data_IF_787234771024
#
_entry.id   IF_787234771024
#
_cell.length_a   1.000
_cell.length_b   1.000
_cell.length_c   1.000
_cell.angle_alpha   90.00
_cell.angle_beta   90.00
_cell.angle_gamma   90.00
#
_symmetry.space_group_name_H-M   'P 1'
#
loop_
_entity.id
_entity.type
_entity.pdbx_description
1 polymer ?
#
# COMPACT_ATOMS: atom_id res chain seq x y z
N UNK A 1 -3.31 -1.68 7.63
CA UNK A 1 -3.35 -2.95 8.07
C UNK A 1 -1.81 -3.35 7.92
N UNK A 2 -0.87 -3.38 8.77
CA UNK A 2 0.05 -3.34 8.37
C UNK A 2 0.46 -5.32 8.17
N UNK A 3 1.50 -5.78 6.99
CA UNK A 3 2.07 -6.97 6.45
C UNK A 3 2.54 -7.58 7.87
N UNK A 4 2.51 -8.37 9.17
CA UNK A 4 3.14 -8.57 9.88
C UNK A 4 3.77 -9.43 9.71
N UNK A 5 4.10 -10.37 8.69
CA UNK A 5 4.54 -11.65 8.15
C UNK A 5 5.83 -11.05 7.09
N UNK A 6 5.55 -9.70 6.70
CA UNK A 6 6.54 -9.25 6.08
C UNK A 6 7.67 -8.48 6.63
N UNK A 7 6.82 -7.84 7.36
CA UNK A 7 8.27 -7.35 8.58
C UNK A 7 8.61 -8.42 9.35
N UNK A 8 8.13 -9.15 9.69
CA UNK A 8 8.97 -10.20 10.55
C UNK A 8 9.89 -10.41 9.45
N UNK A 9 9.80 -10.99 8.31
CA UNK A 9 11.34 -11.20 7.53
C UNK A 9 12.01 -10.53 6.90
N UNK A 10 11.36 -9.15 6.73
CA UNK A 10 12.27 -7.97 6.37
C UNK A 10 13.32 -7.27 7.89
N UNK A 11 13.42 -7.66 9.08
CA UNK A 11 13.58 -7.80 10.04
C UNK A 11 14.21 -9.18 10.17
N UNK A 12 14.87 -9.96 10.16
CA UNK A 12 15.33 -11.17 10.07
C UNK A 12 16.96 -11.25 11.03
N UNK A 13 17.63 -9.93 11.06
CA UNK A 13 18.64 -9.85 11.71
C UNK A 13 18.37 -9.49 13.05
N UNK A 14 17.35 -8.91 13.16
CA UNK A 14 17.13 -8.38 15.13
C UNK A 14 15.96 -9.22 15.87
N UNK A 15 15.77 -10.40 15.16
CA UNK A 15 15.30 -11.61 15.97
C UNK A 15 15.95 -12.23 17.13
N UNK A 16 14.85 -11.94 18.18
CA UNK A 16 15.67 -12.84 19.40
C UNK A 16 15.13 -13.74 20.02
N UNK A 17 16.02 -14.80 20.20
CA UNK A 17 15.95 -16.10 20.65
C UNK A 17 14.76 -15.98 22.09
N UNK A 18 13.51 -16.78 22.25
CA UNK A 18 13.14 -16.52 23.37
C UNK A 18 12.48 -18.34 23.95
N UNK A 19 12.92 -18.21 25.26
CA UNK A 19 12.90 -19.66 26.01
C UNK A 19 11.45 -19.43 26.48
N UNK A 20 10.45 -19.92 26.03
CA UNK A 20 9.23 -20.39 26.98
C UNK A 20 9.07 -21.58 28.33
N UNK A 21 8.23 -21.13 28.76
CA UNK A 21 8.27 -22.01 30.17
C UNK A 21 8.08 -23.43 29.80
N UNK A 22 7.18 -23.75 28.48
CA UNK A 22 6.40 -24.78 28.15
C UNK A 22 7.12 -25.12 27.13
N UNK A 23 6.78 -26.92 26.45
CA UNK A 23 7.31 -28.06 26.00
C UNK A 23 6.38 -27.72 24.38
N UNK A 24 5.77 -27.00 24.01
CA UNK A 24 4.58 -27.31 22.76
C UNK A 24 4.78 -25.59 22.00
N UNK A 25 4.77 -25.77 20.61
CA UNK A 25 5.23 -24.41 19.29
C UNK A 25 3.85 -24.20 19.21
N UNK A 26 2.89 -24.16 18.80
CA UNK A 26 1.79 -23.39 18.35
C UNK A 26 0.91 -23.11 19.52
N UNK A 27 0.41 -23.74 20.43
CA UNK A 27 -0.14 -23.33 21.50
C UNK A 27 0.17 -22.05 22.56
N UNK A 28 1.95 -22.16 22.23
CA UNK A 28 2.72 -20.55 22.62
C UNK A 28 2.55 -19.95 22.35
N UNK A 29 2.87 -19.68 20.80
CA UNK A 29 2.50 -18.38 19.98
C UNK A 29 1.47 -17.13 20.34
N UNK A 30 0.09 -17.99 20.92
CA UNK A 30 -1.21 -17.10 21.10
C UNK A 30 -0.93 -16.68 22.35
N UNK A 31 -0.05 -17.57 23.56
CA UNK A 31 -0.38 -17.54 25.05
C UNK A 31 0.26 -16.92 25.62
N UNK A 32 0.98 -15.75 25.00
CA UNK A 32 2.65 -15.21 25.68
C UNK A 32 1.96 -13.86 26.08
N UNK A 33 0.90 -13.80 26.17
CA UNK A 33 0.28 -12.13 26.35
C UNK A 33 0.44 -11.98 27.97
N UNK A 34 0.56 -12.69 29.08
CA UNK A 34 0.99 -12.63 30.31
C UNK A 34 2.01 -12.07 30.53
N UNK A 35 3.02 -13.38 29.53
CA UNK A 35 4.61 -13.39 29.99
C UNK A 35 5.15 -11.95 29.58
N UNK A 36 4.86 -11.45 28.27
CA UNK A 36 5.09 -9.87 27.98
C UNK A 36 4.62 -9.27 28.29
N UNK A 37 3.08 -9.09 29.03
CA UNK A 37 3.51 -8.13 29.61
C UNK A 37 2.15 -7.05 28.65
N UNK A 38 1.92 -7.94 27.23
CA UNK A 38 1.38 -7.23 26.01
C UNK A 38 -0.25 -7.83 26.21
N UNK A 39 -0.85 -7.03 25.37
CA UNK A 39 -2.24 -7.84 24.61
C UNK A 39 -2.35 -8.34 23.32
N UNK A 40 -2.58 -9.64 22.95
CA UNK A 40 -2.44 -10.18 21.62
C UNK A 40 -3.61 -9.48 20.95
N UNK A 41 -3.24 -8.92 19.67
CA UNK A 41 -4.07 -8.14 18.59
C UNK A 41 -4.20 -8.90 17.45
N UNK A 42 -3.28 -9.58 17.01
CA UNK A 42 -3.62 -10.82 15.78
C UNK A 42 -2.85 -11.99 16.19
N UNK A 43 -3.72 -12.89 16.36
CA UNK A 43 -2.94 -14.45 16.37
C UNK A 43 -2.46 -14.84 15.14
N UNK A 44 -1.22 -16.34 15.66
CA UNK A 44 -1.22 -16.57 14.40
C UNK A 44 -2.17 -18.02 14.32
N UNK A 45 -2.38 -17.73 12.48
CA UNK A 45 -3.06 -18.82 12.43
C UNK A 45 -3.19 -20.21 11.63
N UNK A 46 -1.57 -20.77 11.65
CA UNK A 46 -0.48 -21.17 10.90
C UNK A 46 0.72 -21.56 11.70
N UNK A 47 1.58 -22.25 10.88
CA UNK A 47 2.74 -22.39 11.52
C UNK A 47 3.81 -21.55 10.94
N UNK A 48 3.86 -20.92 9.98
CA UNK A 48 4.48 -20.04 9.41
C UNK A 48 4.32 -18.67 9.60
N UNK A 49 3.15 -18.17 10.70
CA UNK A 49 2.57 -17.01 11.09
C UNK A 49 3.26 -16.51 12.21
N UNK A 50 3.23 -14.98 12.24
CA UNK A 50 3.22 -14.31 13.83
C UNK A 50 2.45 -13.72 14.27
N UNK A 51 2.24 -14.08 15.48
CA UNK A 51 1.76 -13.56 16.81
C UNK A 51 1.95 -12.09 16.68
N UNK A 52 0.82 -11.64 17.05
CA UNK A 52 1.38 -9.96 17.59
C UNK A 52 0.81 -9.65 18.69
N UNK A 53 1.80 -8.91 19.42
CA UNK A 53 1.60 -8.73 21.13
C UNK A 53 1.51 -7.26 20.90
N UNK A 54 0.72 -5.82 21.49
CA UNK A 54 0.80 -4.83 21.55
C UNK A 54 0.90 -4.52 22.87
N UNK A 55 2.09 -3.61 23.14
CA UNK A 55 2.30 -2.60 24.41
C UNK A 55 2.17 -1.36 24.23
N UNK A 56 2.78 -0.47 25.02
CA UNK A 56 2.60 0.66 25.34
C UNK A 56 3.99 1.32 24.28
N UNK A 57 3.71 2.06 23.26
CA UNK A 57 4.33 2.19 22.35
C UNK A 57 5.12 1.47 21.47
N UNK A 58 5.06 0.10 21.29
CA UNK A 58 5.38 -1.39 20.55
C UNK A 58 4.93 -2.39 20.37
N UNK A 59 5.21 -3.17 19.00
CA UNK A 59 4.38 -4.06 18.89
C UNK A 59 6.28 -5.31 18.94
N UNK A 60 5.60 -6.70 19.46
CA UNK A 60 6.73 -7.63 19.78
C UNK A 60 5.26 -8.78 18.93
N UNK A 61 6.30 -8.93 18.00
CA UNK A 61 6.30 -10.17 16.71
C UNK A 61 6.36 -11.41 17.35
N UNK A 62 6.05 -12.69 17.70
CA UNK A 62 6.06 -13.85 17.80
C UNK A 62 6.49 -14.91 17.06
N UNK A 63 7.29 -15.23 16.22
CA UNK A 63 7.03 -16.43 15.31
C UNK A 63 8.33 -17.82 15.24
N UNK A 64 7.66 -18.79 15.20
CA UNK A 64 8.77 -19.54 14.75
C UNK A 64 9.88 -19.40 14.03
N UNK A 65 11.01 -20.19 13.77
CA UNK A 65 12.14 -20.29 12.94
C UNK A 65 13.10 -20.53 13.92
N UNK A 66 13.33 -21.52 13.88
CA UNK A 66 14.50 -22.11 14.53
C UNK A 66 14.44 -22.54 15.90
N UNK A 67 13.18 -22.44 16.51
CA UNK A 67 13.32 -21.64 18.12
C UNK A 67 12.16 -20.98 18.11
N UNK A 68 11.16 -20.68 18.93
CA UNK A 68 10.47 -19.57 19.37
C UNK A 68 11.78 -18.04 19.16
N UNK A 69 10.77 -17.25 18.22
CA UNK A 69 11.65 -15.94 17.97
C UNK A 69 10.92 -14.58 18.86
N UNK A 70 11.50 -13.58 19.12
CA UNK A 70 10.80 -12.00 19.30
C UNK A 70 11.18 -11.04 18.51
N UNK A 71 10.49 -10.55 17.99
CA UNK A 71 10.66 -9.38 17.36
C UNK A 71 9.91 -7.86 17.90
N UNK A 72 10.98 -6.63 18.53
CA UNK A 72 10.45 -5.59 18.83
C UNK A 72 10.48 -4.44 17.80
N UNK A 73 9.01 -4.01 17.48
CA UNK A 73 8.66 -2.89 16.91
C UNK A 73 8.18 -1.60 17.26
N UNK A 74 9.02 -0.57 17.15
CA UNK A 74 8.54 0.89 17.68
C UNK A 74 7.63 1.15 16.82
N UNK A 75 5.99 1.63 17.67
CA UNK A 75 5.05 2.03 16.67
C UNK A 75 5.49 3.24 15.81
N UNK A 76 6.57 3.81 16.12
CA UNK A 76 6.83 5.31 15.70
C UNK A 76 8.25 4.83 14.36
N UNK A 77 8.60 3.71 14.30
CA UNK A 77 8.82 2.95 13.17
C UNK A 77 8.38 2.37 12.00
N UNK A 78 6.62 2.35 12.41
CA UNK A 78 6.04 2.03 11.29
C UNK A 78 5.02 3.03 10.70
N UNK A 79 5.85 4.17 9.90
CA UNK A 79 5.36 5.17 9.30
C UNK A 79 5.89 4.79 7.67
N UNK A 80 5.18 5.15 7.01
CA UNK A 80 4.99 4.74 5.13
C UNK A 80 5.01 6.67 4.69
N UNK A 81 5.70 6.37 3.75
CA UNK A 81 6.11 8.36 3.11
C UNK A 81 5.69 7.90 1.60
N UNK A 82 5.19 9.20 1.25
CA UNK A 82 4.48 9.27 -0.21
C UNK A 82 5.36 10.31 -0.70
N UNK A 83 5.74 10.66 -1.80
CA UNK A 83 6.26 12.02 -2.59
C UNK A 83 5.43 11.88 -3.61
N UNK A 84 4.57 13.32 -3.98
CA UNK A 84 4.14 13.46 -5.17
C UNK A 84 3.68 15.10 -5.54
N UNK A 85 3.41 14.99 -6.78
CA UNK A 85 3.97 16.14 -7.84
C UNK A 85 2.06 16.95 -7.97
N UNK A 86 2.00 17.86 -7.67
CA UNK A 86 0.62 18.91 -7.67
C UNK A 86 0.62 19.56 -8.59
N UNK A 87 0.21 19.53 -9.94
CA UNK A 87 -0.03 20.48 -11.06
C UNK A 87 -0.53 21.15 -10.34
N UNK A 88 -2.03 21.18 -10.62
CA UNK A 88 -2.83 22.47 -10.37
C UNK A 88 -3.08 22.16 -8.94
N UNK A 89 -4.17 23.32 -8.42
CA UNK A 89 -4.98 23.63 -7.25
C UNK A 89 -5.93 22.54 -7.04
N UNK A 90 -6.00 21.45 -5.87
CA UNK A 90 -7.47 20.95 -5.78
C UNK A 90 -8.33 21.39 -5.26
N UNK A 91 -8.83 22.95 -5.68
CA UNK A 91 -9.83 23.74 -4.94
C UNK A 91 -9.54 23.79 -3.62
N UNK A 92 -8.85 23.54 -3.01
CA UNK A 92 -8.62 24.23 -1.76
C UNK A 92 -7.48 24.70 -1.30
N UNK A 93 -8.33 26.21 -1.13
CA UNK A 93 -6.97 27.60 -1.59
C UNK A 93 -6.19 27.56 -0.45
N UNK A 94 -5.17 26.60 -0.33
CA UNK A 94 -4.01 26.80 0.89
C UNK A 94 -3.30 27.70 0.41
N UNK A 95 -3.79 28.61 0.95
CA UNK A 95 -2.94 30.12 0.58
C UNK A 95 -1.07 30.45 0.65
N UNK A 96 -0.71 29.05 1.44
CA UNK A 96 0.64 29.41 1.82
C UNK A 96 1.28 28.38 0.67
N UNK A 97 1.03 27.66 -0.01
CA UNK A 97 1.55 27.12 -0.62
C UNK A 97 1.30 26.64 -2.09
N UNK A 98 1.13 27.54 -3.04
CA UNK A 98 0.54 27.45 -4.43
C UNK A 98 0.57 26.37 -5.50
N UNK A 99 0.54 25.49 -6.36
CA UNK A 99 0.92 24.60 -7.35
C UNK A 99 1.70 25.64 -8.51
N UNK A 100 2.44 24.78 -9.20
CA UNK A 100 2.79 23.46 -8.96
C UNK A 100 3.40 23.48 -8.06
N UNK A 101 3.45 22.12 -6.83
CA UNK A 101 3.99 21.82 -5.82
C UNK A 101 4.34 20.70 -5.54
N UNK A 102 5.72 20.13 -4.61
CA UNK A 102 5.92 19.24 -4.22
C UNK A 102 5.98 18.85 -3.03
N UNK A 103 4.93 17.91 -2.43
CA UNK A 103 3.77 17.42 -1.30
C UNK A 103 5.00 15.47 -1.25
N UNK A 104 5.14 15.81 0.11
CA UNK A 104 5.94 14.64 1.43
C UNK A 104 4.73 14.36 1.76
N UNK A 105 4.25 13.61 2.24
CA UNK A 105 2.70 12.97 2.98
C UNK A 105 3.63 11.58 3.88
N UNK A 106 3.55 11.85 5.39
CA UNK A 106 3.79 11.05 6.15
C UNK A 106 2.74 10.14 6.92
N UNK A 107 2.96 9.07 6.94
CA UNK A 107 1.57 8.64 7.46
C UNK A 107 2.13 7.10 8.62
N UNK A 108 1.71 7.25 10.19
CA UNK A 108 1.90 6.46 11.12
C UNK A 108 0.48 5.94 11.32
N UNK A 109 0.06 4.99 10.66
CA UNK A 109 -1.05 4.34 11.24
C UNK A 109 -0.93 3.37 12.75
N UNK A 110 0.06 2.85 13.23
CA UNK A 110 0.34 2.66 14.91
C UNK A 110 0.27 3.72 16.12
N UNK A 111 0.65 4.90 15.49
CA UNK A 111 0.16 6.13 16.00
C UNK A 111 -0.76 6.89 16.08
N UNK A 112 -1.36 6.82 14.59
CA UNK A 112 -2.05 7.96 14.40
C UNK A 112 -1.72 9.18 13.57
N UNK A 113 -0.03 9.45 13.64
CA UNK A 113 0.20 10.72 13.57
C UNK A 113 0.31 10.83 11.74
N UNK A 114 -0.15 11.61 11.41
CA UNK A 114 -0.03 12.16 9.87
C UNK A 114 1.03 14.20 9.71
N UNK A 115 2.03 13.57 8.74
CA UNK A 115 2.59 15.06 8.65
C UNK A 115 2.65 15.47 7.33
N UNK A 116 2.56 16.61 6.72
CA UNK A 116 2.89 16.73 5.43
C UNK A 116 2.94 17.96 5.33
N UNK A 117 4.91 17.68 4.62
CA UNK A 117 5.33 18.72 4.32
C UNK A 117 5.35 19.08 2.71
N UNK A 118 5.56 20.43 2.35
CA UNK A 118 5.34 21.10 1.08
C UNK A 118 6.05 22.05 0.70
N UNK A 119 6.78 22.21 -1.15
CA UNK A 119 7.17 23.18 -1.49
C UNK A 119 7.04 23.62 -2.59
N UNK A 120 7.02 24.68 -2.94
CA UNK A 120 6.54 25.05 -4.90
C UNK A 120 7.58 25.03 -5.33
N UNK A 121 6.91 24.49 -6.54
CA UNK A 121 8.10 24.49 -7.96
C UNK A 121 8.18 25.24 -8.75
N UNK A 122 9.20 26.04 -8.76
CA UNK A 122 9.24 27.20 -9.88
C UNK A 122 10.29 26.59 -10.78
N UNK A 123 10.45 27.89 -11.89
CA UNK A 123 11.37 27.27 -12.94
C UNK A 123 11.76 28.94 -13.46
N UNK A 124 13.33 28.87 -12.50
CA UNK A 124 13.72 30.60 -13.14
C UNK A 124 13.92 30.52 -14.29
N UNK A 125 14.64 31.97 -15.26
CA UNK A 125 14.74 32.93 -16.50
C UNK A 125 15.74 31.49 -17.12
N UNK A 126 16.82 31.02 -16.38
CA UNK A 126 17.73 30.04 -17.05
C UNK A 126 17.49 28.57 -17.16
N UNK A 127 16.20 28.56 -16.89
CA UNK A 127 15.75 27.11 -17.11
C UNK A 127 15.23 26.47 -15.82
N UNK A 128 16.09 26.64 -15.17
CA UNK A 128 16.19 25.68 -13.90
C UNK A 128 14.84 25.25 -13.23
N UNK A 129 14.56 23.99 -12.65
CA UNK A 129 13.54 23.45 -11.96
C UNK A 129 13.83 23.94 -10.48
N UNK A 130 13.40 24.45 -9.44
CA UNK A 130 13.51 24.75 -7.88
C UNK A 130 12.09 23.96 -7.28
N UNK A 131 12.64 23.09 -6.17
CA UNK A 131 11.58 22.91 -5.28
C UNK A 131 11.67 23.97 -4.05
N UNK A 132 11.20 24.63 -3.77
CA UNK A 132 11.48 25.40 -2.46
C UNK A 132 12.73 26.24 -2.34
N UNK A 133 13.92 25.89 -2.16
CA UNK A 133 15.12 26.62 -2.03
C UNK A 133 16.18 25.50 -2.48
N UNK A 134 15.83 24.79 -2.76
CA UNK A 134 16.85 23.21 -3.68
C UNK A 134 16.56 23.24 -5.55
N UNK A 135 17.51 22.82 -6.07
CA UNK A 135 17.62 22.74 -7.27
C UNK A 135 16.82 21.40 -7.65
N UNK A 136 16.34 20.60 -8.38
CA UNK A 136 15.97 19.51 -8.95
C UNK A 136 16.87 18.66 -9.25
N UNK A 137 17.91 19.21 -9.61
CA UNK A 137 19.42 18.55 -10.33
C UNK A 137 20.54 18.71 -9.20
N UNK A 138 20.59 19.05 -7.96
CA UNK A 138 21.70 19.62 -7.37
C UNK A 138 21.55 18.28 -6.36
N UNK A 139 20.32 16.95 -6.02
CA UNK A 139 20.42 15.97 -5.35
C UNK A 139 20.54 16.40 -3.94
N UNK A 140 20.53 17.87 -3.42
CA UNK A 140 20.41 17.96 -1.99
C UNK A 140 19.06 18.16 -1.51
N UNK A 141 18.77 17.15 -0.52
CA UNK A 141 17.51 17.77 0.19
C UNK A 141 17.19 18.58 0.95
N UNK A 142 16.16 19.63 1.53
CA UNK A 142 15.62 20.59 1.55
C UNK A 142 15.50 20.02 3.46
N UNK A 143 15.24 21.22 4.06
CA UNK A 143 14.90 20.70 5.29
C UNK A 143 13.60 21.06 5.38
N UNK A 144 13.05 19.46 6.12
CA UNK A 144 11.48 19.19 5.55
C UNK A 144 11.47 19.05 7.40
N UNK A 145 10.37 20.17 7.67
CA UNK A 145 10.08 20.12 8.91
C UNK A 145 8.70 19.13 9.36
N UNK A 146 8.31 18.73 10.31
CA UNK A 146 7.41 17.66 10.38
C UNK A 146 7.18 17.54 12.15
N UNK A 147 6.01 18.99 12.61
CA UNK A 147 6.21 19.52 13.77
C UNK A 147 5.28 18.19 14.57
N UNK A 148 4.63 18.10 13.96
CA UNK A 148 3.45 16.99 14.42
C UNK A 148 3.64 15.82 14.75
N UNK A 149 4.80 15.52 13.79
CA UNK A 149 5.35 13.88 13.89
C UNK A 149 6.62 13.71 15.65
N UNK A 150 5.96 12.77 16.30
CA UNK A 150 7.15 12.72 17.17
C UNK A 150 8.22 11.89 16.90
N UNK A 151 8.50 11.58 16.08
CA UNK A 151 9.58 10.91 15.38
C UNK A 151 10.55 11.49 14.38
N UNK A 152 10.62 12.62 14.22
CA UNK A 152 11.20 13.12 13.15
C UNK A 152 12.91 13.34 13.64
N UNK A 153 12.99 12.61 15.10
CA UNK A 153 14.27 13.00 15.76
C UNK A 153 14.99 11.15 15.32
N UNK A 154 14.25 10.46 14.88
CA UNK A 154 14.54 8.89 14.57
C UNK A 154 15.47 8.93 13.27
N UNK A 155 17.08 8.16 13.59
CA UNK A 155 17.41 7.44 12.27
C UNK A 155 16.34 7.27 10.87
N UNK A 156 16.28 5.98 11.20
CA UNK A 156 15.15 5.09 10.12
C UNK A 156 14.31 6.40 9.54
N UNK A 157 13.67 7.55 10.16
CA UNK A 157 12.76 8.57 9.56
C UNK A 157 13.22 9.31 8.79
N UNK A 158 15.03 9.85 9.10
CA UNK A 158 15.68 10.66 8.38
C UNK A 158 16.28 9.73 7.09
N UNK A 159 16.89 8.90 7.12
CA UNK A 159 17.06 7.80 6.08
C UNK A 159 16.18 7.44 5.11
N UNK A 160 15.31 7.19 5.65
CA UNK A 160 13.77 7.18 4.42
C UNK A 160 13.48 8.31 3.51
N UNK A 161 13.78 9.52 4.43
CA UNK A 161 13.21 10.89 4.02
C UNK A 161 14.72 11.15 2.68
N UNK A 162 15.25 10.75 3.38
CA UNK A 162 16.61 11.06 2.38
C UNK A 162 16.36 9.63 0.64
N UNK A 163 15.70 8.51 1.46
CA UNK A 163 15.75 7.90 -0.04
C UNK A 163 14.56 8.05 -1.01
N UNK A 164 13.78 8.79 -0.44
CA UNK A 164 12.61 9.56 -1.30
C UNK A 164 12.79 10.31 -2.43
N UNK A 165 13.66 11.27 -1.56
CA UNK A 165 14.53 12.41 -2.16
C UNK A 165 15.36 11.64 -3.62
N UNK A 166 16.44 10.99 -2.90
CA UNK A 166 17.19 10.44 -3.94
C UNK A 166 16.39 9.42 -5.08
N UNK A 167 15.32 8.81 -4.49
CA UNK A 167 15.09 7.78 -5.17
C UNK A 167 13.95 7.63 -6.09
N UNK A 168 13.28 8.37 -5.45
CA UNK A 168 11.67 8.72 -5.74
C UNK A 168 11.18 9.72 -6.84
N UNK A 169 12.03 11.13 -6.44
CA UNK A 169 12.05 12.49 -7.00
C UNK A 169 12.71 12.49 -8.41
N UNK A 170 13.40 11.39 -8.55
CA UNK A 170 13.71 11.96 -10.12
C UNK A 170 12.88 10.80 -10.77
N UNK A 171 12.18 9.89 -10.23
CA UNK A 171 11.41 9.21 -10.93
C UNK A 171 10.05 10.25 -11.41
N UNK A 172 9.99 11.78 -10.38
CA UNK A 172 8.82 12.72 -10.71
C UNK A 172 9.23 13.22 -11.50
N UNK A 173 10.64 14.11 -11.58
CA UNK A 173 11.35 14.58 -12.72
C UNK A 173 10.95 14.61 -13.85
N UNK A 174 10.90 13.80 -15.14
CA UNK A 174 9.63 14.01 -16.19
C UNK A 174 8.33 14.75 -16.23
N UNK A 175 7.72 14.64 -15.26
CA UNK A 175 6.37 14.82 -14.90
C UNK A 175 6.24 16.32 -14.49
N UNK A 176 7.28 17.08 -13.49
CA UNK A 176 7.90 18.18 -12.76
C UNK A 176 8.50 19.08 -14.38
N UNK A 177 9.37 18.06 -15.72
CA UNK A 177 9.53 19.22 -16.13
C UNK A 177 8.68 19.68 -18.02
N UNK A 178 7.72 18.43 -17.83
CA UNK A 178 6.67 18.15 -18.69
C UNK A 178 5.60 19.76 -18.03
N UNK A 179 5.69 19.94 -16.89
CA UNK A 179 4.74 21.15 -16.49
C UNK A 179 5.39 22.34 -16.90
N UNK A 180 6.32 22.53 -17.16
CA UNK A 180 6.84 23.65 -17.71
C UNK A 180 7.61 24.11 -18.71
N UNK A 181 7.46 22.86 -19.72
CA UNK A 181 7.65 22.55 -21.34
C UNK A 181 6.23 22.04 -21.82
N UNK A 182 5.43 23.61 -22.60
CA UNK A 182 4.39 22.91 -23.56
C UNK A 182 4.60 21.75 -24.57
N UNK A 183 6.24 22.05 -24.77
CA UNK A 183 6.43 20.97 -26.16
C UNK A 183 6.52 19.35 -25.37
N UNK A 184 7.06 19.09 -24.31
CA UNK A 184 7.38 18.32 -23.50
C UNK A 184 5.96 17.66 -23.51
N UNK A 185 4.70 18.41 -22.91
CA UNK A 185 3.99 18.07 -22.22
C UNK A 185 2.78 17.48 -23.97
N UNK A 186 3.07 18.18 -24.80
CA UNK A 186 2.41 18.11 -25.80
C UNK A 186 3.02 16.44 -26.47
N UNK A 187 4.21 16.69 -26.27
CA UNK A 187 5.25 15.29 -26.61
C UNK A 187 4.65 13.94 -25.53
N UNK A 188 4.48 14.04 -24.00
CA UNK A 188 3.66 12.99 -23.34
C UNK A 188 2.28 13.17 -23.70
N UNK A 189 1.60 14.03 -23.66
CA UNK A 189 0.55 13.58 -24.50
C UNK A 189 0.02 12.85 -25.82
N UNK A 190 0.86 12.89 -26.48
CA UNK A 190 0.96 12.63 -27.94
C UNK A 190 1.47 10.79 -27.76
N UNK A 191 2.66 10.70 -27.09
CA UNK A 191 3.03 9.63 -26.38
C UNK A 191 1.43 8.80 -25.56
N UNK A 192 1.17 9.44 -24.95
CA UNK A 192 -0.22 8.58 -24.09
C UNK A 192 -1.29 8.19 -24.92
N UNK A 193 -1.43 9.20 -25.90
CA UNK A 193 -2.64 9.15 -26.81
C UNK A 193 -2.24 8.13 -28.38
N UNK A 194 -1.31 8.34 -28.61
CA UNK A 194 -0.28 6.97 -29.19
C UNK A 194 -0.49 5.89 -28.87
N UNK A 195 -0.09 5.84 -26.98
CA UNK A 195 -0.29 4.07 -26.54
C UNK A 195 -1.46 4.11 -26.39
N UNK A 196 -2.79 4.45 -26.52
CA UNK A 196 -3.81 4.18 -26.48
C UNK A 196 -4.45 4.08 -27.83
N UNK A 197 -4.13 4.43 -28.54
CA UNK A 197 -4.48 3.77 -29.99
C UNK A 197 -3.47 3.22 -30.30
N UNK A 198 -2.54 2.17 -29.58
CA UNK A 198 -1.52 1.03 -30.19
C UNK A 198 -2.23 -0.54 -29.69
N UNK A 199 -3.46 0.15 -29.23
CA UNK A 199 -4.04 -1.42 -28.36
C UNK A 199 -4.53 -2.53 -29.45
N UNK A 200 -3.97 -3.01 -30.26
CA UNK A 200 -3.57 -4.51 -30.93
C UNK A 200 -1.99 -4.43 -31.57
N UNK A 201 -1.51 -5.15 -30.78
CA UNK A 201 -0.30 -6.35 -30.23
C UNK A 201 0.89 -5.14 -29.44
N UNK A 202 1.36 -5.99 -28.59
CA UNK A 202 2.67 -5.36 -27.23
C UNK A 202 3.75 -4.99 -28.26
N UNK A 203 4.44 -3.49 -28.10
CA UNK A 203 5.62 -3.50 -28.42
C UNK A 203 6.14 -2.46 -27.35
N UNK A 204 6.91 -3.15 -26.03
CA UNK A 204 7.95 -2.38 -25.64
C UNK A 204 7.59 -0.90 -24.81
N UNK A 205 6.76 -0.86 -24.29
CA UNK A 205 6.98 -0.52 -22.50
C UNK A 205 7.83 -0.61 -21.63
N UNK A 206 8.26 0.41 -21.56
CA UNK A 206 9.75 0.68 -20.74
C UNK A 206 10.17 -0.47 -20.35
N UNK A 207 11.42 -0.85 -19.71
CA UNK A 207 11.98 -2.38 -18.84
C UNK A 207 11.21 -2.44 -17.52
N UNK A 208 11.31 -1.14 -16.86
CA UNK A 208 10.88 -1.36 -15.40
C UNK A 208 9.19 -1.31 -15.42
N UNK A 209 8.24 -0.22 -16.59
CA UNK A 209 6.88 -0.78 -16.08
C UNK A 209 6.65 -2.53 -16.77
N UNK A 210 7.48 -3.12 -17.66
CA UNK A 210 7.69 -4.39 -18.06
C UNK A 210 7.57 -5.33 -16.35
N UNK A 211 8.75 -4.82 -16.08
CA UNK A 211 9.34 -5.45 -14.59
C UNK A 211 7.80 -5.33 -13.33
N UNK A 212 7.14 -4.16 -13.30
CA UNK A 212 6.19 -3.87 -12.94
C UNK A 212 4.92 -4.46 -12.98
N UNK A 213 4.79 -4.95 -14.55
CA UNK A 213 3.68 -5.04 -14.69
C UNK A 213 3.85 -6.94 -14.32
N UNK A 214 4.92 -7.36 -14.46
CA UNK A 214 5.89 -8.79 -13.94
C UNK A 214 5.16 -8.82 -13.03
N UNK A 215 5.78 -8.21 -11.86
CA UNK A 215 5.63 -8.17 -10.14
C UNK A 215 3.90 -8.32 -9.76
N UNK A 216 3.52 -7.15 -10.47
CA UNK A 216 1.79 -7.28 -10.22
C UNK A 216 1.38 -8.13 -10.61
N UNK A 217 1.59 -8.71 -11.77
CA UNK A 217 1.00 -10.02 -12.18
C UNK A 217 1.64 -11.14 -11.38
N UNK A 218 2.22 -11.54 -10.88
CA UNK A 218 2.73 -12.33 -9.81
C UNK A 218 2.24 -12.69 -8.60
N UNK A 219 2.45 -11.55 -7.99
CA UNK A 219 1.29 -11.03 -6.64
C UNK A 219 -0.29 -11.38 -7.18
N UNK A 220 -0.70 -10.77 -8.05
CA UNK A 220 -2.39 -10.95 -8.36
C UNK A 220 -2.37 -12.60 -8.76
N UNK A 221 -1.28 -13.74 -9.54
CA UNK A 221 -1.50 -15.06 -9.40
C UNK A 221 -1.49 -15.71 -8.25
N UNK A 222 -0.48 -15.49 -7.49
CA UNK A 222 -0.58 -15.66 -6.05
C UNK A 222 -1.72 -15.67 -5.07
N UNK A 223 -2.24 -14.93 -4.91
CA UNK A 223 -3.66 -14.32 -4.50
C UNK A 223 -4.61 -15.00 -5.15
N UNK A 224 -4.72 -14.99 -6.26
CA UNK A 224 -5.95 -15.99 -6.68
C UNK A 224 -5.74 -17.32 -6.52
N UNK A 225 -4.14 -17.82 -6.72
CA UNK A 225 -4.50 -19.15 -5.92
C UNK A 225 -4.53 -19.29 -4.87
N UNK A 226 -4.39 -18.48 -4.06
CA UNK A 226 -5.12 -19.05 -2.36
C UNK A 226 -6.67 -18.31 -1.83
N UNK A 227 -7.34 -17.54 -3.17
CA UNK A 227 -8.31 -17.45 -3.36
C UNK A 227 -9.14 -18.53 -3.64
N UNK A 228 -9.17 -19.71 -4.96
CA UNK A 228 -9.66 -20.76 -5.57
C UNK A 228 -9.49 -21.62 -4.55
N UNK A 229 -9.36 -21.29 -3.36
CA UNK A 229 -8.90 -22.19 -2.16
C UNK A 229 -10.41 -22.04 -1.24
N UNK A 230 -10.54 -20.93 -1.04
CA UNK A 230 -11.36 -19.79 0.06
C UNK A 230 -12.38 -19.85 -0.40
N UNK A 231 -12.94 -19.47 -1.71
CA UNK A 231 -14.27 -19.05 -2.46
C UNK A 231 -14.78 -20.74 -3.47
N UNK A 232 -15.97 -20.96 -3.44
CA UNK A 232 -16.81 -22.15 -4.04
C UNK A 232 -16.93 -21.17 -5.19
N UNK A 233 -17.40 -21.92 -6.85
CA UNK A 233 -18.01 -22.02 -7.40
C UNK A 233 -19.24 -21.38 -7.45
N UNK A 234 -20.15 -21.46 -6.41
CA UNK A 234 -20.96 -20.58 -6.56
C UNK A 234 -21.12 -19.26 -6.17
N UNK A 235 -20.06 -19.25 -5.01
CA UNK A 235 -19.42 -18.04 -4.38
C UNK A 235 -18.90 -16.98 -5.73
N UNK A 236 -17.92 -17.42 -6.08
CA UNK A 236 -17.47 -17.07 -7.46
C UNK A 236 -18.61 -16.07 -8.54
N UNK A 237 -19.42 -17.34 -8.89
CA UNK A 237 -19.99 -16.77 -9.93
C UNK A 237 -21.59 -15.62 -9.49
N UNK A 238 -21.51 -15.18 -7.76
CA UNK A 238 -22.56 -15.08 -7.53
C UNK A 238 -21.63 -13.21 -7.75
N UNK A 239 -20.10 -13.10 -7.25
CA UNK A 239 -19.19 -12.14 -7.11
C UNK A 239 -19.18 -11.75 -8.22
N UNK A 240 -18.90 -12.30 -9.60
CA UNK A 240 -18.77 -12.13 -10.92
C UNK A 240 -20.18 -12.03 -11.17
N UNK A 241 -21.16 -11.73 -11.23
CA UNK A 241 -22.64 -11.20 -11.72
C UNK A 241 -22.78 -9.70 -10.98
N UNK A 242 -22.00 -9.40 -9.66
CA UNK A 242 -22.11 -8.41 -9.11
C UNK A 242 -21.34 -7.51 -9.82
N UNK A 243 -19.91 -7.71 -9.82
CA UNK A 243 -18.77 -7.46 -10.78
C UNK A 243 -19.40 -6.78 -12.12
N UNK A 244 -20.19 -7.48 -12.96
CA UNK A 244 -20.36 -7.29 -14.67
C UNK A 244 -21.01 -5.94 -14.72
N UNK A 245 -21.77 -5.36 -13.08
CA UNK A 245 -22.27 -3.79 -13.59
C UNK A 245 -21.54 -2.84 -12.93
N UNK A 246 -20.25 -3.40 -12.37
CA UNK A 246 -19.75 -2.42 -11.52
C UNK A 246 -18.32 -1.96 -11.87
N UNK A 247 -18.09 -0.64 -12.52
CA UNK A 247 -16.59 -0.26 -12.90
C UNK A 247 -15.49 0.54 -11.72
N UNK A 248 -14.55 -0.42 -11.89
CA UNK A 248 -13.54 0.53 -11.18
C UNK A 248 -12.62 1.08 -12.10
N UNK A 249 -12.65 2.44 -11.99
CA UNK A 249 -11.89 3.42 -12.80
C UNK A 249 -10.46 3.31 -12.01
N UNK A 250 -10.02 2.85 -10.76
CA UNK A 250 -8.88 3.26 -10.41
C UNK A 250 -8.63 2.22 -9.11
N UNK A 251 -7.98 1.90 -8.76
CA UNK A 251 -7.18 0.85 -7.60
C UNK A 251 -7.83 1.15 -6.35
N UNK A 252 -7.80 2.41 -5.80
CA UNK A 252 -8.60 2.80 -4.37
C UNK A 252 -10.13 2.84 -5.03
N UNK A 253 -10.61 2.34 -6.31
CA UNK A 253 -12.01 2.18 -6.26
C UNK A 253 -12.42 0.76 -5.52
N UNK A 254 -10.98 -0.19 -5.94
CA UNK A 254 -11.26 -1.73 -5.66
C UNK A 254 -11.47 -1.81 -3.97
N UNK A 255 -11.49 -1.54 -3.16
CA UNK A 255 -11.89 -1.60 -1.63
C UNK A 255 -13.39 -1.57 -1.72
N UNK A 256 -13.89 -2.56 -1.20
CA UNK A 256 -15.47 -2.24 -0.68
C UNK A 256 -16.45 -3.22 -1.02
N UNK A 257 -16.08 -3.79 -1.97
CA UNK A 257 -16.81 -5.24 -3.04
C UNK A 257 -17.89 -5.43 -2.36
N UNK A 258 -17.49 -6.08 -0.91
CA UNK A 258 -18.72 -6.40 -0.07
C UNK A 258 -19.56 -5.46 -0.27
N UNK A 259 -19.87 -4.35 0.02
CA UNK A 259 -20.49 -3.44 -0.21
C UNK A 259 -21.62 -3.42 -1.56
N UNK A 260 -20.85 -3.86 -2.44
CA UNK A 260 -21.84 -3.93 -3.87
C UNK A 260 -22.32 -5.01 -3.73
N UNK A 261 -21.94 -6.22 -3.41
CA UNK A 261 -22.60 -7.77 -2.80
C UNK A 261 -23.58 -7.80 -2.04
N UNK A 262 -23.29 -6.79 -0.89
CA UNK A 262 -24.25 -6.96 0.29
C UNK A 262 -25.79 -6.16 -0.03
N UNK A 263 -25.60 -5.03 -0.96
CA UNK A 263 -26.55 -4.31 -1.62
C UNK A 263 -27.25 -5.29 -2.44
N UNK A 264 -26.58 -6.29 -3.53
CA UNK A 264 -27.06 -6.99 -4.80
C UNK A 264 -28.05 -8.29 -3.27
N UNK A 265 -27.48 -8.49 -2.62
CA UNK A 265 -28.03 -9.63 -2.05
C UNK A 265 -29.28 -9.45 -0.91
N UNK A 266 -29.16 -8.12 -0.79
CA UNK A 266 -30.53 -7.50 -0.16
C UNK A 266 -31.66 -6.99 -0.95
N UNK A 267 -31.09 -6.39 -1.90
CA UNK A 267 -32.02 -6.10 -3.14
C UNK A 267 -32.63 -7.31 -3.99
N UNK A 268 -32.19 -8.64 -4.58
CA UNK A 268 -32.04 -8.87 -5.73
C UNK A 268 -32.57 -10.58 -5.23
N UNK A 269 -31.40 -10.92 -3.68
CA UNK A 269 -31.26 -12.13 -3.20
C UNK A 269 -30.91 -13.34 -3.90
N UNK A 270 -29.75 -12.69 -4.57
CA UNK A 270 -28.85 -13.32 -5.33
C UNK A 270 -28.07 -14.40 -4.62
N UNK A 271 -28.09 -14.44 -3.55
CA UNK A 271 -27.86 -15.43 -2.09
C UNK A 271 -28.69 -16.68 -2.32
N UNK A 272 -29.78 -16.53 -2.51
CA UNK A 272 -30.64 -17.45 -2.99
C UNK A 272 -30.66 -17.88 -4.21
N UNK A 273 -30.30 -17.34 -5.40
CA UNK A 273 -30.41 -17.48 -6.73
C UNK A 273 -29.22 -18.66 -7.36
N UNK A 274 -28.36 -18.17 -6.57
CA UNK A 274 -26.92 -19.05 -6.62
C UNK A 274 -26.70 -19.99 -5.66
N UNK A 275 -27.66 -20.20 -4.46
CA UNK A 275 -27.71 -21.06 -3.28
C UNK A 275 -26.32 -20.78 -2.37
N UNK A 276 -25.96 -19.70 -2.56
CA UNK A 276 -25.09 -19.01 -1.63
C UNK A 276 -25.38 -19.10 -0.14
N UNK A 277 -24.47 -19.19 1.19
CA UNK A 277 -24.48 -18.46 2.15
C UNK A 277 -24.40 -17.07 1.99
N UNK A 278 -25.06 -16.31 2.02
CA UNK A 278 -24.73 -14.77 1.78
C UNK A 278 -24.42 -14.01 3.17
N UNK A 279 -24.25 -14.59 4.24
CA UNK A 279 -23.61 -14.18 5.61
C UNK A 279 -21.90 -15.29 5.77
N UNK A 280 -22.22 -15.94 5.47
CA UNK A 280 -21.00 -16.67 5.36
C UNK A 280 -20.03 -16.20 4.11
N UNK A 281 -20.89 -15.43 2.88
CA UNK A 281 -20.15 -15.24 1.85
C UNK A 281 -19.31 -13.81 2.29
N UNK A 282 -20.42 -12.61 3.11
CA UNK A 282 -20.00 -11.30 3.36
C UNK A 282 -18.73 -11.48 4.09
N UNK A 283 -19.17 -12.58 5.34
CA UNK A 283 -17.96 -12.24 6.00
C UNK A 283 -16.20 -12.99 5.50
N UNK A 284 -16.55 -14.06 4.57
CA UNK A 284 -15.36 -14.17 3.75
C UNK A 284 -14.48 -12.89 3.09
N UNK A 285 -15.33 -11.97 2.10
CA UNK A 285 -15.52 -10.99 1.76
C UNK A 285 -14.54 -10.32 2.91
N UNK A 286 -15.34 -9.58 3.76
CA UNK A 286 -14.82 -8.47 4.88
C UNK A 286 -13.45 -9.05 5.15
N UNK A 287 -13.25 -10.19 5.50
CA UNK A 287 -11.49 -10.22 5.79
C UNK A 287 -10.89 -10.92 4.72
N UNK A 288 -10.97 -9.97 3.54
CA UNK A 288 -9.79 -9.91 2.51
C UNK A 288 -9.09 -8.92 2.58
N UNK A 289 -7.77 -8.92 2.56
CA UNK A 289 -6.71 -7.29 2.34
C UNK A 289 -7.30 -7.35 1.40
N UNK A 290 -6.41 -6.23 0.85
CA UNK A 290 -7.20 -5.52 -0.08
C UNK A 290 -6.12 -5.56 -1.26
N UNK A 291 -4.94 -6.47 -1.48
CA UNK A 291 -4.74 -6.75 -2.56
C UNK A 291 -5.74 -8.51 -2.96
N UNK A 292 -6.17 -8.83 -1.77
CA UNK A 292 -6.93 -10.23 -2.36
C UNK A 292 -8.20 -9.29 -3.40
N UNK A 293 -8.48 -8.47 -2.75
CA UNK A 293 -9.66 -7.96 -3.10
C UNK A 293 -9.05 -7.71 -4.73
N UNK A 294 -8.19 -7.21 -4.80
CA UNK A 294 -8.01 -6.36 -6.11
C UNK A 294 -7.98 -8.11 -6.88
N UNK A 295 -7.03 -8.80 -6.40
CA UNK A 295 -6.72 -10.47 -7.14
C UNK A 295 -8.38 -10.79 -7.54
N UNK A 296 -9.50 -10.73 -6.52
CA UNK A 296 -10.44 -11.25 -6.88
C UNK A 296 -11.24 -10.41 -8.12
N UNK A 297 -11.23 -9.20 -8.05
CA UNK A 297 -11.99 -8.35 -9.03
C UNK A 297 -11.00 -8.45 -10.67
N UNK A 298 -9.66 -8.57 -10.37
CA UNK A 298 -8.89 -8.52 -11.64
C UNK A 298 -9.47 -10.73 -12.13
N UNK A 299 -9.21 -11.39 -11.73
CA UNK A 299 -9.87 -12.86 -11.77
C UNK A 299 -11.51 -12.79 -12.37
N UNK A 300 -12.32 -12.28 -11.95
CA UNK A 300 -13.98 -12.14 -12.12
C UNK A 300 -14.27 -11.09 -13.35
N UNK A 301 -14.04 -10.13 -12.65
CA UNK A 301 -14.37 -8.54 -13.91
C UNK A 301 -14.18 -8.95 -15.07
N UNK A 302 -15.34 -8.91 -16.08
CA UNK A 302 -14.88 -9.51 -17.39
C UNK A 302 -14.24 -8.22 -18.13
N UNK A 303 -12.96 -9.64 -18.78
CA UNK A 303 -12.04 -8.64 -19.74
C UNK A 303 -12.77 -8.12 -20.46
N UNK A 304 -12.06 -6.36 -21.10
CA UNK A 304 -12.61 -6.42 -22.28
C UNK A 304 -11.57 -6.01 -23.36
#
# INVERSE_FOLDING_TARGET
>A
MYDWNALWHQHAGYRTGYTAKSDTAEGELNALADELGARLIHPAKGPHDVAVYEEDGRFTLAGYHDGLQLLHIRKQELFDLTLHFVPEADGSDEADCPAPRLELAVDNLATGEHGLWRAPVTKDKQGNIWIGNRRLDEGLMPAMSFDELSFTDNSRFRDALYEAWQHDLPALAPEIEAWFDPALRAQAAQAAQAATASTEAPAAGDARTHEMLERYAEIIRREQLMLSRRFDDAELKLVATVLEGVHFEEAASCRGLWLAIEARILDEELDRRFKVDGEALLDKLKALSYTQEVALIEALAPAR
#
